data_IF_194867297330
#
_entry.id   IF_194867297330
#
_cell.length_a   1.000
_cell.length_b   1.000
_cell.length_c   1.000
_cell.angle_alpha   90.00
_cell.angle_beta   90.00
_cell.angle_gamma   90.00
#
_symmetry.space_group_name_H-M   'P 1'
#
loop_
_entity.id
_entity.type
_entity.pdbx_description
1 polymer ?
#
# COMPACT_ATOMS: atom_id res chain seq x y z
N UNK A 1 -8.85 12.12 -11.14
CA UNK A 1 -10.37 11.77 -11.57
C UNK A 1 -11.41 13.70 -11.10
N UNK A 2 -11.72 14.13 -11.45
CA UNK A 2 -12.49 14.74 -10.97
C UNK A 2 -13.63 14.18 -10.60
N UNK A 3 -14.20 14.60 -9.39
CA UNK A 3 -15.01 13.59 -8.69
C UNK A 3 -16.41 14.79 -8.19
N UNK A 4 -17.63 14.78 -8.42
CA UNK A 4 -18.61 15.42 -8.46
C UNK A 4 -19.29 14.54 -7.23
N UNK A 5 -19.64 14.88 -5.79
CA UNK A 5 -20.33 14.88 -4.95
C UNK A 5 -21.89 15.32 -4.83
N UNK A 6 -22.87 14.48 -4.91
CA UNK A 6 -24.02 14.88 -5.35
C UNK A 6 -25.00 13.94 -3.83
N UNK A 7 -26.06 14.83 -3.38
CA UNK A 7 -27.15 14.25 -2.96
C UNK A 7 -27.99 13.57 -3.12
N UNK A 8 -28.40 13.76 -4.32
CA UNK A 8 -29.22 12.85 -5.61
C UNK A 8 -29.08 12.20 -6.83
N UNK A 9 -28.78 11.04 -7.40
CA UNK A 9 -28.41 11.14 -8.95
C UNK A 9 -28.63 12.53 -9.78
N UNK A 10 -27.68 12.77 -10.39
CA UNK A 10 -27.70 14.23 -11.19
C UNK A 10 -27.82 13.93 -12.64
N UNK A 11 -29.35 13.34 -13.55
CA UNK A 11 -29.57 13.07 -14.67
C UNK A 11 -28.50 13.83 -15.70
N UNK A 12 -27.72 14.32 -15.73
CA UNK A 12 -26.76 15.37 -16.68
C UNK A 12 -25.21 14.71 -16.29
N UNK A 13 -25.04 13.82 -15.50
CA UNK A 13 -23.42 13.07 -15.78
C UNK A 13 -23.68 11.81 -15.94
N UNK A 14 -22.57 10.89 -17.02
CA UNK A 14 -22.63 10.15 -18.09
C UNK A 14 -22.08 8.89 -17.09
N UNK A 15 -21.71 9.16 -16.13
CA UNK A 15 -21.14 8.20 -14.90
C UNK A 15 -21.45 8.69 -13.90
N UNK A 16 -22.49 7.97 -12.78
CA UNK A 16 -22.56 8.37 -11.20
C UNK A 16 -22.81 7.10 -10.90
N UNK A 17 -22.23 6.61 -9.66
CA UNK A 17 -22.12 5.52 -8.75
C UNK A 17 -22.46 5.99 -7.42
N UNK A 18 -23.35 5.50 -6.29
CA UNK A 18 -23.79 5.44 -5.28
C UNK A 18 -22.64 5.05 -4.52
N UNK A 19 -22.03 6.24 -3.83
CA UNK A 19 -20.89 6.46 -2.71
C UNK A 19 -21.87 5.45 -0.91
N UNK A 20 -21.52 3.90 -1.60
CA UNK A 20 -21.89 2.89 -0.29
C UNK A 20 -20.54 2.84 0.82
N UNK A 21 -20.87 2.72 1.78
CA UNK A 21 -19.53 2.05 2.43
C UNK A 21 -20.41 1.32 3.81
N UNK A 22 -19.73 -0.07 4.08
CA UNK A 22 -20.77 -0.62 4.94
C UNK A 22 -22.08 -0.57 5.31
N UNK A 23 -22.76 -0.60 4.22
CA UNK A 23 -24.43 -0.79 4.01
C UNK A 23 -25.07 0.95 4.09
N UNK A 24 -24.08 1.88 4.51
CA UNK A 24 -24.66 3.51 4.73
C UNK A 24 -24.57 3.47 2.64
N UNK A 25 -25.43 4.85 2.80
CA UNK A 25 -25.24 5.34 1.35
C UNK A 25 -24.87 6.96 1.55
N UNK A 26 -24.16 7.29 1.31
CA UNK A 26 -23.40 9.07 2.11
C UNK A 26 -24.16 9.40 0.54
N UNK A 27 -24.78 9.06 -0.56
CA UNK A 27 -25.06 10.29 -1.81
C UNK A 27 -24.64 9.56 -3.18
N UNK A 28 -24.10 10.03 -4.33
CA UNK A 28 -24.09 9.83 -5.55
C UNK A 28 -22.24 10.61 -5.67
N UNK A 29 -21.45 9.97 -6.44
CA UNK A 29 -20.16 10.37 -7.28
C UNK A 29 -20.62 10.45 -8.51
N UNK A 30 -20.09 11.54 -9.34
CA UNK A 30 -19.83 11.65 -10.64
C UNK A 30 -18.77 11.48 -11.19
N UNK A 31 -18.36 11.01 -12.14
CA UNK A 31 -17.34 10.67 -12.65
C UNK A 31 -17.04 11.47 -13.34
N UNK A 32 -16.28 12.77 -13.58
CA UNK A 32 -15.80 13.46 -14.64
C UNK A 32 -14.61 13.40 -15.08
N UNK A 33 -13.89 13.90 -16.03
CA UNK A 33 -12.87 13.75 -16.71
C UNK A 33 -11.27 13.29 -15.95
N UNK A 34 -10.68 12.63 -16.22
CA UNK A 34 -9.30 11.98 -15.26
C UNK A 34 -9.03 14.03 -15.87
N UNK A 35 -8.24 14.84 -14.69
CA UNK A 35 -7.51 15.59 -14.73
C UNK A 35 -5.79 15.80 -15.49
N UNK A 36 -5.79 16.74 -15.58
CA UNK A 36 -4.36 16.70 -16.54
C UNK A 36 -3.48 16.63 -15.20
N UNK A 37 -2.61 15.88 -15.88
CA UNK A 37 -1.65 15.92 -14.65
C UNK A 37 -0.53 17.47 -14.15
N UNK A 38 -0.69 17.57 -12.83
CA UNK A 38 -0.26 18.55 -12.38
C UNK A 38 1.26 19.22 -12.59
N UNK A 39 1.60 20.73 -13.04
CA UNK A 39 2.23 21.11 -13.14
C UNK A 39 3.51 20.80 -11.49
N UNK A 40 4.80 21.25 -12.18
CA UNK A 40 5.71 20.93 -10.74
C UNK A 40 5.76 22.32 -10.29
N UNK A 41 5.33 23.80 -10.14
CA UNK A 41 4.76 24.45 -9.31
C UNK A 41 3.64 23.99 -8.57
N UNK A 42 2.44 23.44 -9.10
CA UNK A 42 1.36 23.43 -8.35
C UNK A 42 1.67 21.91 -7.42
N UNK A 43 2.80 21.25 -7.96
CA UNK A 43 3.22 20.04 -7.09
C UNK A 43 3.47 20.69 -5.73
N UNK A 44 4.73 21.54 -5.65
CA UNK A 44 5.92 21.97 -5.05
C UNK A 44 4.44 22.84 -4.28
N UNK A 45 3.54 23.82 -4.76
CA UNK A 45 2.94 24.66 -4.02
C UNK A 45 1.73 23.22 -2.85
N UNK A 46 1.40 22.49 -3.38
CA UNK A 46 0.07 21.30 -2.73
C UNK A 46 1.55 20.80 -1.67
N UNK A 47 2.70 20.29 -1.78
CA UNK A 47 3.36 19.72 -0.73
C UNK A 47 3.77 20.68 0.51
N UNK A 48 3.97 22.26 -0.01
CA UNK A 48 3.79 22.78 0.98
C UNK A 48 2.78 23.39 1.86
N UNK A 49 1.63 22.73 1.49
CA UNK A 49 0.12 22.77 1.86
C UNK A 49 -0.05 21.31 2.54
N UNK A 50 0.74 20.76 2.67
CA UNK A 50 0.12 19.45 3.25
C UNK A 50 -1.15 18.88 2.35
N UNK A 51 -1.04 19.10 1.56
CA UNK A 51 -2.36 19.19 0.34
C UNK A 51 -2.28 17.65 -0.50
N UNK A 52 -3.02 16.84 -0.62
CA UNK A 52 -3.02 15.43 -1.42
C UNK A 52 -2.32 15.87 -2.79
N UNK A 53 -1.42 14.94 -3.58
CA UNK A 53 -0.77 15.64 -4.93
C UNK A 53 -1.53 14.13 -6.04
N UNK A 54 -2.59 14.50 -6.59
CA UNK A 54 -2.87 13.35 -7.73
C UNK A 54 -1.70 12.91 -8.88
N UNK A 55 -1.45 12.37 -9.33
CA UNK A 55 -0.71 12.18 -10.56
C UNK A 55 -0.98 11.52 -11.71
N UNK A 56 -1.89 11.55 -11.96
CA UNK A 56 -2.54 10.44 -13.06
C UNK A 56 -2.14 10.19 -14.11
N UNK A 57 -2.40 8.34 -13.93
CA UNK A 57 -1.76 8.06 -15.11
C UNK A 57 -0.34 8.12 -15.47
N UNK A 58 0.20 8.67 -13.96
CA UNK A 58 2.07 8.28 -14.08
C UNK A 58 2.49 6.60 -14.02
N UNK A 59 2.16 5.97 -13.74
CA UNK A 59 2.65 4.15 -13.56
C UNK A 59 2.02 3.83 -15.13
N UNK A 60 1.13 4.29 -16.02
CA UNK A 60 0.24 3.45 -16.96
C UNK A 60 1.20 2.64 -18.08
N UNK A 61 3.06 3.26 -18.05
CA UNK A 61 3.58 2.67 -19.22
C UNK A 61 4.16 1.53 -18.94
N UNK A 62 4.15 1.63 -16.97
CA UNK A 62 5.31 0.74 -16.02
C UNK A 62 4.00 -0.66 -15.80
N UNK A 63 3.30 -0.17 -15.14
CA UNK A 63 2.13 -1.63 -14.67
C UNK A 63 1.71 -2.20 -16.09
N UNK A 64 1.80 -2.35 -17.45
CA UNK A 64 1.65 -3.59 -18.16
C UNK A 64 2.63 -4.97 -17.76
N UNK A 65 3.87 -4.42 -17.67
CA UNK A 65 5.18 -4.77 -17.49
C UNK A 65 5.06 -5.59 -16.06
N UNK A 66 4.45 -6.10 -14.85
CA UNK A 66 4.16 -6.57 -13.69
C UNK A 66 2.65 -7.01 -13.42
N UNK A 67 2.22 -7.01 -14.84
CA UNK A 67 0.35 -7.98 -15.11
C UNK A 67 0.63 -9.05 -14.35
N UNK A 68 1.43 -10.09 -14.45
CA UNK A 68 1.83 -11.39 -13.48
C UNK A 68 1.99 -11.07 -12.42
N UNK A 69 2.56 -10.38 -11.79
CA UNK A 69 2.74 -9.85 -10.40
C UNK A 69 0.91 -9.53 -9.72
N UNK A 70 0.67 -8.62 -10.44
CA UNK A 70 -0.93 -8.25 -10.04
C UNK A 70 -1.44 -9.74 -9.99
N UNK A 71 -1.50 -10.46 -10.83
CA UNK A 71 -2.49 -11.22 -10.83
C UNK A 71 -2.24 -12.07 -9.77
N UNK A 72 -1.11 -12.51 -9.42
CA UNK A 72 -0.64 -13.33 -8.29
C UNK A 72 -0.67 -13.12 -6.97
N UNK A 73 -0.78 -11.44 -6.90
CA UNK A 73 -1.21 -10.98 -5.51
C UNK A 73 -2.53 -10.63 -5.14
N UNK A 74 -3.19 -10.89 -6.47
CA UNK A 74 -4.77 -11.01 -6.28
C UNK A 74 -5.30 -12.31 -5.64
N UNK A 75 -4.19 -13.60 -6.34
CA UNK A 75 -4.66 -14.59 -5.87
C UNK A 75 -4.05 -15.05 -4.40
N UNK A 76 -2.74 -14.88 -4.01
CA UNK A 76 -2.83 -14.43 -2.44
C UNK A 76 -3.77 -13.64 -1.82
N UNK A 77 -4.12 -12.87 -2.15
CA UNK A 77 -5.17 -12.02 -1.47
C UNK A 77 -6.81 -12.87 -1.44
N UNK A 78 -7.05 -13.20 -2.06
CA UNK A 78 -8.25 -14.33 -3.07
C UNK A 78 -7.95 -15.98 -1.66
N UNK A 79 -7.06 -16.39 -1.69
CA UNK A 79 -6.60 -17.61 -0.43
C UNK A 79 -6.38 -17.33 0.27
N UNK A 80 -6.11 -16.12 1.26
CA UNK A 80 -6.26 -15.19 2.73
C UNK A 80 -7.50 -15.20 2.93
N UNK A 81 -8.50 -14.90 1.88
CA UNK A 81 -10.03 -14.82 2.32
C UNK A 81 -10.67 -15.96 2.30
N UNK A 82 -10.05 -16.88 1.70
CA UNK A 82 -10.32 -18.24 1.76
C UNK A 82 -10.20 -18.96 3.31
N UNK A 83 -9.44 -18.07 3.72
CA UNK A 83 -9.11 -18.71 5.13
C UNK A 83 -7.41 -19.60 5.44
N UNK A 84 -6.75 -19.38 3.95
CA UNK A 84 -5.27 -20.58 4.03
C UNK A 84 -4.49 -19.48 4.75
N UNK A 85 -3.46 -19.80 5.27
CA UNK A 85 -2.05 -19.30 6.36
C UNK A 85 -1.65 -18.73 5.60
N UNK A 86 -0.82 -17.62 5.42
CA UNK A 86 0.14 -16.91 4.52
C UNK A 86 1.58 -17.37 4.40
N UNK A 87 1.65 -18.22 5.73
CA UNK A 87 2.82 -19.02 5.26
C UNK A 87 3.09 -20.08 4.86
N UNK A 88 2.22 -20.72 4.90
CA UNK A 88 2.09 -22.08 3.61
C UNK A 88 2.08 -21.45 2.65
N UNK A 89 1.42 -20.51 2.04
CA UNK A 89 1.22 -19.60 0.72
C UNK A 89 2.67 -19.27 0.58
N UNK A 90 3.46 -18.69 1.41
CA UNK A 90 5.02 -18.09 1.16
C UNK A 90 6.02 -19.26 1.07
N UNK A 91 5.39 -20.49 1.61
CA UNK A 91 6.53 -22.01 1.03
C UNK A 91 5.93 -22.25 -0.07
N UNK A 92 5.07 -22.00 -1.10
CA UNK A 92 4.54 -22.20 -2.75
C UNK A 92 5.94 -21.89 -3.15
N UNK A 93 5.70 -22.74 -4.14
CA UNK A 93 6.69 -22.48 -5.65
C UNK A 93 7.31 -21.36 -5.62
N UNK A 94 6.19 -20.51 -6.20
CA UNK A 94 6.24 -18.76 -6.64
C UNK A 94 7.02 -18.37 -5.57
N UNK A 95 6.76 -18.23 -4.31
CA UNK A 95 7.27 -16.97 -3.52
C UNK A 95 8.77 -17.99 -2.81
N UNK A 96 8.68 -18.89 -2.63
CA UNK A 96 9.70 -18.78 -2.18
C UNK A 96 11.02 -18.85 -2.93
N UNK A 97 10.98 -19.38 -4.29
CA UNK A 97 11.98 -18.96 -5.26
C UNK A 97 12.26 -17.12 -5.90
N UNK A 98 11.23 -16.46 -4.55
CA UNK A 98 11.64 -15.02 -4.93
C UNK A 98 12.35 -14.87 -3.29
N UNK A 99 11.81 -15.20 -2.35
CA UNK A 99 12.06 -15.02 -1.02
C UNK A 99 13.73 -15.78 -1.00
N UNK A 100 13.91 -17.03 -1.27
CA UNK A 100 15.60 -17.79 -1.19
C UNK A 100 15.82 -17.02 -2.05
N UNK A 101 17.47 -17.14 -1.66
CA UNK A 101 18.45 -17.48 -0.41
C UNK A 101 18.04 -15.93 0.80
N UNK A 102 17.52 -15.08 -0.06
CA UNK A 102 17.59 -13.22 0.94
C UNK A 102 16.85 -13.40 1.98
N UNK A 103 15.60 -14.23 2.03
CA UNK A 103 14.58 -14.57 3.30
C UNK A 103 14.03 -15.72 3.81
N UNK A 104 14.53 -16.25 5.32
CA UNK A 104 14.30 -17.48 6.12
C UNK A 104 12.85 -17.06 6.33
N UNK A 105 11.87 -17.46 6.69
CA UNK A 105 10.77 -17.32 7.46
C UNK A 105 10.91 -18.55 8.78
N UNK A 106 11.41 -17.90 10.09
CA UNK A 106 11.17 -18.17 10.93
C UNK A 106 10.60 -18.69 11.88
N UNK A 107 9.32 -17.88 12.07
CA UNK A 107 8.07 -18.22 12.93
C UNK A 107 6.93 -17.65 12.52
N UNK A 108 5.32 -17.79 13.25
CA UNK A 108 4.28 -17.69 12.68
C UNK A 108 3.68 -16.81 14.38
N UNK A 109 2.96 -15.89 14.33
CA UNK A 109 2.43 -15.51 15.49
C UNK A 109 0.96 -15.47 15.23
N UNK A 110 0.17 -15.68 16.01
CA UNK A 110 -1.68 -15.13 15.58
C UNK A 110 -1.79 -14.04 16.84
N UNK A 111 -1.99 -12.86 16.52
CA UNK A 111 -1.89 -11.76 17.58
C UNK A 111 -3.71 -11.99 18.23
N UNK A 112 -3.76 -12.83 19.70
CA UNK A 112 -4.90 -12.71 19.81
C UNK A 112 -5.86 -10.98 20.45
N UNK A 113 -4.72 -10.37 20.82
CA UNK A 113 -5.40 -8.60 21.01
C UNK A 113 -5.74 -8.34 19.76
N UNK A 114 -5.38 -8.19 18.82
CA UNK A 114 -5.23 -7.28 17.33
C UNK A 114 -7.10 -8.05 16.66
N UNK A 115 -8.18 -7.81 16.74
CA UNK A 115 -9.06 -8.33 16.35
C UNK A 115 -9.29 -7.81 14.71
N UNK A 116 -8.08 -7.36 14.41
CA UNK A 116 -7.97 -6.93 12.91
C UNK A 116 -7.16 -8.13 12.01
N UNK A 117 -6.27 -8.51 13.24
CA UNK A 117 -5.37 -9.81 12.83
C UNK A 117 -5.49 -10.98 12.43
N UNK A 118 -5.25 -11.13 11.06
CA UNK A 118 -5.53 -12.88 10.39
C UNK A 118 -3.75 -13.60 10.55
N UNK A 119 -2.72 -13.17 10.43
CA UNK A 119 -1.21 -13.80 10.38
C UNK A 119 -0.29 -12.78 10.87
N UNK A 120 0.96 -13.56 11.34
CA UNK A 120 1.83 -12.61 11.33
C UNK A 120 3.39 -13.30 11.17
N UNK A 121 3.71 -13.23 9.62
CA UNK A 121 5.01 -14.07 9.68
C UNK A 121 6.16 -13.18 9.92
N UNK A 122 7.48 -14.10 10.27
CA UNK A 122 8.57 -13.21 10.53
C UNK A 122 9.61 -13.73 9.86
N UNK A 123 10.52 -13.01 9.73
CA UNK A 123 11.80 -13.37 8.78
C UNK A 123 12.53 -13.13 8.94
N UNK A 124 13.85 -14.06 9.08
CA UNK A 124 15.84 -13.14 8.83
C UNK A 124 15.99 -13.24 7.39
N UNK A 125 16.91 -11.94 7.53
CA UNK A 125 17.14 -11.66 5.84
C UNK A 125 19.17 -11.88 5.96
N UNK A 126 19.39 -12.42 4.71
CA UNK A 126 20.52 -13.38 4.69
C UNK A 126 21.40 -12.60 4.00
N UNK A 127 22.40 -12.41 3.32
CA UNK A 127 23.44 -12.09 2.15
C UNK A 127 24.27 -12.84 2.33
N UNK A 128 24.43 -14.45 1.86
CA UNK A 128 25.52 -15.17 2.32
C UNK A 128 25.07 -16.04 3.49
N UNK A 129 26.47 -16.02 4.08
CA UNK A 129 26.23 -16.64 5.48
C UNK A 129 25.76 -15.53 6.78
N UNK A 130 25.72 -14.24 6.06
CA UNK A 130 25.62 -12.92 6.92
C UNK A 130 24.11 -12.70 7.25
N UNK A 131 23.94 -12.80 8.52
CA UNK A 131 22.46 -12.43 8.77
C UNK A 131 22.46 -11.13 9.22
N UNK A 132 21.76 -9.97 7.87
CA UNK A 132 21.60 -8.65 7.97
C UNK A 132 20.52 -7.91 8.64
N UNK A 133 19.60 -8.33 9.03
CA UNK A 133 18.15 -8.41 9.14
C UNK A 133 17.61 -9.57 9.73
N UNK A 134 16.83 -9.23 11.06
CA UNK A 134 16.59 -10.34 11.81
C UNK A 134 15.31 -9.38 12.09
N UNK A 135 14.05 -10.34 12.58
CA UNK A 135 12.97 -9.66 13.04
C UNK A 135 12.41 -9.30 12.00
N UNK A 136 12.34 -9.25 10.93
CA UNK A 136 11.32 -8.47 9.54
C UNK A 136 10.22 -9.54 9.98
N UNK A 137 8.86 -8.72 9.26
CA UNK A 137 7.54 -9.33 9.60
C UNK A 137 6.71 -8.80 8.53
N UNK A 138 5.91 -9.83 7.99
CA UNK A 138 4.86 -9.69 6.86
C UNK A 138 3.56 -9.69 7.94
N UNK A 139 2.40 -8.72 7.97
CA UNK A 139 1.19 -9.05 8.87
C UNK A 139 0.00 -8.61 7.92
N UNK A 140 -0.50 -10.04 7.37
CA UNK A 140 -1.75 -9.84 7.08
C UNK A 140 -2.88 -9.60 7.73
N UNK A 141 -3.78 -8.21 7.80
CA UNK A 141 -4.51 -7.43 8.65
C UNK A 141 -6.02 -7.45 7.62
N UNK A 142 -7.49 -7.59 8.28
CA UNK A 142 -8.32 -6.87 8.17
C UNK A 142 -8.33 -5.00 8.21
N UNK A 143 -8.77 -4.44 7.41
CA UNK A 143 -8.89 -2.86 7.12
C UNK A 143 -10.55 -2.53 8.20
N UNK A 144 -11.16 -3.74 8.43
CA UNK A 144 -12.33 -2.89 9.37
C UNK A 144 -12.46 -4.64 10.24
N UNK A 145 -13.54 -3.58 10.76
CA UNK A 145 -14.06 -4.88 12.26
C UNK A 145 -15.57 -5.11 11.69
N UNK A 146 -15.47 -4.67 10.49
CA UNK A 146 -17.05 -5.10 10.26
C UNK A 146 -17.08 -6.18 9.07
N UNK A 147 -17.87 -7.25 9.85
CA UNK A 147 -17.94 -9.18 9.03
C UNK A 147 -17.90 -9.01 7.39
N UNK A 148 -18.87 -7.94 6.83
CA UNK A 148 -19.11 -7.84 5.20
C UNK A 148 -18.07 -7.04 5.22
N UNK A 149 -16.86 -6.53 5.71
CA UNK A 149 -15.91 -5.45 4.68
C UNK A 149 -14.68 -6.74 4.45
N UNK A 150 -14.86 -7.46 3.63
CA UNK A 150 -13.29 -8.44 3.22
C UNK A 150 -12.38 -7.56 2.56
N UNK A 151 -11.71 -6.53 3.22
CA UNK A 151 -10.83 -5.60 2.95
C UNK A 151 -10.06 -5.83 3.79
N UNK A 152 -8.40 -6.13 3.03
CA UNK A 152 -7.27 -6.59 3.96
C UNK A 152 -5.92 -5.66 3.23
N UNK A 153 -5.43 -6.11 4.50
CA UNK A 153 -3.73 -5.73 4.10
C UNK A 153 -2.36 -6.25 4.42
N UNK A 154 -1.39 -5.55 3.64
CA UNK A 154 -0.60 -6.67 4.02
C UNK A 154 0.84 -5.33 4.44
N UNK A 155 0.91 -5.16 5.89
CA UNK A 155 2.24 -4.54 6.08
C UNK A 155 3.68 -5.17 6.20
N UNK A 156 4.41 -4.64 5.99
CA UNK A 156 5.90 -5.17 6.22
C UNK A 156 6.88 -4.32 6.98
N UNK A 157 7.26 -4.42 7.86
CA UNK A 157 8.21 -3.97 8.86
C UNK A 157 8.92 -5.01 9.63
N UNK A 158 9.47 -4.13 10.77
CA UNK A 158 10.18 -5.48 12.17
C UNK A 158 9.99 -4.95 13.29
N UNK A 159 10.62 -5.52 14.41
CA UNK A 159 10.66 -5.24 15.81
C UNK A 159 9.24 -5.58 16.10
N UNK A 160 9.53 -5.17 17.81
CA UNK A 160 7.72 -4.89 18.00
C UNK A 160 6.76 -3.81 17.71
N UNK A 161 5.98 -3.96 17.34
CA UNK A 161 5.08 -3.09 17.12
C UNK A 161 4.29 -2.29 18.16
N UNK A 162 4.60 -0.98 18.01
CA UNK A 162 4.02 0.55 19.04
C UNK A 162 5.41 0.32 20.12
N UNK A 163 6.11 -0.53 19.98
CA UNK A 163 7.83 -0.30 20.98
C UNK A 163 8.89 0.11 20.36
N UNK A 164 8.65 -0.41 19.00
CA UNK A 164 10.02 0.50 18.49
C UNK A 164 10.08 1.15 17.91
N UNK A 165 11.10 2.26 17.86
CA UNK A 165 11.28 3.28 17.29
C UNK A 165 11.84 3.25 15.76
N UNK A 166 11.15 2.31 14.52
CA UNK A 166 11.14 1.95 13.28
C UNK A 166 12.36 2.77 12.39
N UNK A 167 12.24 4.02 12.73
CA UNK A 167 13.13 5.24 12.36
C UNK A 167 14.37 5.09 12.68
N UNK A 168 14.58 4.81 13.75
CA UNK A 168 15.83 4.38 14.36
C UNK A 168 16.59 3.21 13.84
N UNK A 169 16.71 2.70 12.57
CA UNK A 169 17.03 1.68 12.13
C UNK A 169 16.77 1.08 10.46
N UNK A 170 17.58 2.51 9.65
CA UNK A 170 17.35 2.18 8.57
C UNK A 170 17.56 0.97 7.50
N UNK A 171 18.74 0.28 8.10
CA UNK A 171 19.01 -0.79 7.31
C UNK A 171 18.37 -1.84 7.14
N UNK A 172 17.04 -2.09 8.75
CA UNK A 172 15.83 -3.17 8.78
C UNK A 172 14.93 -2.55 8.02
N UNK A 173 14.66 -1.22 7.58
CA UNK A 173 13.68 -0.34 7.00
C UNK A 173 13.66 -0.95 5.08
N UNK A 174 14.89 -0.73 4.93
CA UNK A 174 15.10 -0.84 4.10
C UNK A 174 15.09 -2.95 3.55
N UNK A 175 15.60 -3.52 4.32
CA UNK A 175 14.94 -4.80 4.20
C UNK A 175 13.79 -5.24 4.41
N UNK A 176 12.85 -4.65 4.99
CA UNK A 176 11.42 -4.66 5.61
C UNK A 176 10.55 -4.00 3.82
N UNK A 177 11.43 -3.30 3.08
CA UNK A 177 10.92 -3.01 1.92
C UNK A 177 11.69 -3.80 0.58
N UNK A 178 12.23 -4.62 0.71
CA UNK A 178 13.33 -5.78 -0.21
C UNK A 178 12.21 -6.98 0.19
N UNK A 179 11.68 -6.87 1.31
CA UNK A 179 10.96 -8.33 1.68
C UNK A 179 9.11 -8.05 1.25
N UNK A 180 8.81 -7.01 1.05
CA UNK A 180 7.52 -6.34 0.56
C UNK A 180 8.39 -6.86 -1.05
N UNK A 181 9.41 -6.12 -1.69
CA UNK A 181 9.48 -6.29 -3.33
C UNK A 181 9.52 -7.74 -3.13
N UNK A 182 10.14 -9.32 -2.81
CA UNK A 182 9.99 -9.89 -3.25
C UNK A 182 8.65 -11.12 -3.18
N UNK A 183 7.85 -10.50 -1.81
CA UNK A 183 5.99 -10.61 -2.11
C UNK A 183 5.13 -10.52 -2.99
N UNK A 184 5.93 -8.89 -3.57
CA UNK A 184 4.56 -8.09 -4.11
C UNK A 184 5.62 -7.04 -5.30
N UNK A 185 6.14 -7.74 -6.18
CA UNK A 185 7.49 -7.55 -6.74
C UNK A 185 6.74 -6.42 -7.54
N UNK A 186 5.50 -6.13 -8.42
CA UNK A 186 4.56 -4.56 -8.66
C UNK A 186 4.88 -3.55 -7.85
N UNK A 187 5.56 -3.74 -6.75
CA UNK A 187 5.72 -2.66 -5.92
C UNK A 187 7.36 -1.74 -6.49
N UNK A 188 8.11 -2.35 -7.34
CA UNK A 188 9.02 -1.94 -7.95
C UNK A 188 8.41 -1.22 -9.10
N UNK A 189 7.32 -1.18 -9.60
CA UNK A 189 6.52 -0.01 -10.61
C UNK A 189 6.37 1.30 -10.14
N UNK A 190 6.55 1.43 -9.03
CA UNK A 190 6.82 2.68 -8.12
C UNK A 190 8.17 2.86 -7.82
N UNK A 191 8.92 2.47 -7.25
CA UNK A 191 10.41 2.55 -6.45
C UNK A 191 11.46 2.35 -7.93
N UNK A 192 10.80 2.15 -8.61
CA UNK A 192 11.76 1.51 -10.04
C UNK A 192 11.58 2.74 -11.09
N UNK A 193 10.68 3.82 -11.04
CA UNK A 193 9.84 4.65 -11.91
C UNK A 193 10.66 6.16 -11.63
N UNK A 194 11.44 6.15 -12.89
CA UNK A 194 12.34 6.88 -13.53
C UNK A 194 11.86 8.49 -13.07
N UNK A 195 10.97 8.21 -13.76
CA UNK A 195 10.22 9.70 -14.00
C UNK A 195 9.17 10.30 -12.56
N UNK A 196 8.88 9.44 -11.92
CA UNK A 196 8.56 9.34 -10.59
C UNK A 196 9.59 10.10 -9.60
N UNK A 197 10.93 9.32 -9.54
CA UNK A 197 11.82 9.75 -8.48
C UNK A 197 12.64 10.95 -9.42
N UNK A 198 12.61 11.11 -10.28
CA UNK A 198 12.84 12.38 -10.82
C UNK A 198 11.98 13.65 -9.75
N UNK A 199 10.51 13.30 -10.26
CA UNK A 199 10.03 14.28 -9.63
C UNK A 199 10.27 14.54 -8.23
N UNK A 200 10.45 13.51 -7.54
CA UNK A 200 9.97 13.67 -6.20
C UNK A 200 11.15 14.11 -5.61
N UNK A 201 12.45 13.57 -6.01
CA UNK A 201 13.91 14.40 -5.73
C UNK A 201 13.55 15.77 -5.96
N UNK A 202 13.14 16.49 -6.94
CA UNK A 202 13.20 18.01 -7.42
C UNK A 202 12.24 18.33 -5.89
N UNK A 203 10.73 18.08 -5.53
CA UNK A 203 10.42 18.23 -4.82
C UNK A 203 10.42 18.07 -3.74
N UNK A 204 11.21 17.54 -3.48
CA UNK A 204 11.69 17.47 -1.44
C UNK A 204 13.13 17.86 -1.45
N UNK A 205 13.62 18.28 -2.49
CA UNK A 205 15.20 18.61 -2.32
C UNK A 205 16.09 18.10 -2.13
N UNK A 206 16.02 16.60 -2.20
CA UNK A 206 16.74 15.35 -1.83
C UNK A 206 16.93 14.30 -2.93
N UNK A 207 18.80 14.19 -3.00
CA UNK A 207 19.56 13.37 -4.05
C UNK A 207 19.55 12.24 -4.09
N UNK A 208 18.81 11.54 -2.81
CA UNK A 208 18.68 10.29 -2.59
C UNK A 208 17.45 10.06 -2.02
N UNK A 209 16.71 9.35 -2.75
CA UNK A 209 15.06 9.34 -1.96
C UNK A 209 15.26 7.68 -1.34
N UNK A 210 14.88 7.04 -0.57
CA UNK A 210 14.68 6.01 0.27
C UNK A 210 12.80 5.34 0.20
N UNK A 211 12.70 4.44 -0.20
CA UNK A 211 11.38 3.81 -0.08
C UNK A 211 11.38 2.88 0.99
N UNK A 212 11.12 2.88 1.78
CA UNK A 212 10.94 2.30 3.22
C UNK A 212 9.58 1.39 3.48
N UNK A 213 9.28 1.33 4.72
CA UNK A 213 8.59 0.40 4.83
C UNK A 213 6.89 0.53 4.05
N UNK A 214 6.16 -0.68 3.12
CA UNK A 214 5.26 -0.70 2.82
C UNK A 214 4.33 -1.39 3.10
N UNK A 215 2.90 -0.93 2.43
CA UNK A 215 1.91 -1.76 3.00
C UNK A 215 0.76 -1.71 1.38
N UNK A 216 0.31 -3.12 1.17
CA UNK A 216 -0.17 -3.64 0.03
C UNK A 216 -1.62 -3.48 0.49
N UNK A 217 -2.65 -2.60 0.25
CA UNK A 217 -4.01 -2.95 0.18
C UNK A 217 -4.90 -3.55 -0.75
N UNK A 218 -5.88 -4.55 -0.03
CA UNK A 218 -6.72 -4.92 -1.17
C UNK A 218 -8.42 -4.61 -0.48
N UNK A 219 -8.60 -3.80 -1.10
CA UNK A 219 -10.01 -3.05 -1.21
C UNK A 219 -11.48 -3.50 -1.62
N UNK A 220 -11.85 -4.04 -0.95
CA UNK A 220 -13.25 -4.65 -1.18
C UNK A 220 -14.20 -3.74 -1.80
N UNK A 221 -15.52 -4.20 -2.47
CA UNK A 221 -16.13 -3.18 -2.88
C UNK A 221 -16.99 -2.84 -1.57
N UNK A 222 -17.31 -1.15 -1.35
CA UNK A 222 -18.25 -0.81 -0.55
C UNK A 222 -17.24 -1.27 1.11
N UNK A 223 -15.89 -1.41 0.92
CA UNK A 223 -14.85 -1.48 2.65
C UNK A 223 -13.82 -0.70 2.23
N UNK A 224 -13.47 -0.91 2.55
CA UNK A 224 -11.60 0.06 3.16
C UNK A 224 -11.18 0.39 4.25
N UNK A 225 -9.75 0.74 4.33
CA UNK A 225 -9.33 1.51 5.47
C UNK A 225 -10.22 2.26 6.40
N UNK A 226 -10.21 2.23 7.64
CA UNK A 226 -10.64 3.59 8.48
C UNK A 226 -9.38 4.96 8.26
N UNK A 227 -10.12 5.41 8.55
CA UNK A 227 -9.36 7.21 8.57
C UNK A 227 -8.02 6.95 9.32
N UNK A 228 -7.17 7.16 8.69
CA UNK A 228 -5.80 7.22 9.62
C UNK A 228 -4.92 7.96 9.18
N UNK A 229 -3.63 8.56 9.80
CA UNK A 229 -2.56 8.95 9.16
C UNK A 229 -1.47 7.82 8.88
N UNK A 230 -1.13 7.93 7.71
CA UNK A 230 -0.35 6.89 7.04
C UNK A 230 1.54 7.81 7.69
N UNK A 231 1.83 8.94 7.93
CA UNK A 231 3.09 9.34 8.13
C UNK A 231 3.47 9.19 9.33
N UNK A 232 4.80 8.22 9.46
CA UNK A 232 5.00 7.62 10.47
C UNK A 232 6.47 8.23 10.73
N UNK A 233 6.82 8.75 12.21
CA UNK A 233 7.73 9.84 12.43
C UNK A 233 9.34 9.48 11.93
N UNK A 234 9.75 10.26 11.02
CA UNK A 234 10.87 10.86 10.45
C UNK A 234 10.83 10.04 8.80
N UNK A 235 9.20 10.13 8.66
CA UNK A 235 9.38 10.03 7.05
C UNK A 235 9.37 11.20 6.56
N UNK A 236 8.85 11.59 5.56
CA UNK A 236 8.79 13.17 4.91
C UNK A 236 7.51 12.99 4.01
N UNK A 237 6.79 11.79 3.86
CA UNK A 237 5.31 11.53 3.36
C UNK A 237 5.03 10.10 2.94
N UNK A 238 4.12 10.48 2.44
CA UNK A 238 3.89 8.93 1.74
C UNK A 238 2.90 9.12 0.52
N UNK A 239 3.74 7.94 -0.48
CA UNK A 239 3.16 7.81 -2.04
C UNK A 239 1.86 6.41 -1.98
N UNK A 240 0.80 6.71 -2.69
CA UNK A 240 -0.53 5.66 -2.36
C UNK A 240 -0.69 5.46 -4.53
N UNK A 241 0.12 3.82 -4.56
CA UNK A 241 -0.03 4.02 -5.59
C UNK A 241 -1.11 2.90 -6.18
N UNK A 242 -2.31 2.86 -7.26
CA UNK A 242 -3.19 1.97 -7.28
C UNK A 242 -2.61 1.32 -8.82
N UNK A 243 -2.51 -0.45 -8.49
CA UNK A 243 -2.18 -1.00 -9.23
C UNK A 243 -2.94 -1.99 -9.88
N UNK A 244 -4.28 -2.31 -9.34
CA UNK A 244 -5.46 -2.38 -10.40
C UNK A 244 -6.72 -2.11 -9.73
N UNK A 245 -7.28 -2.35 -9.97
CA UNK A 245 -9.13 -2.18 -9.98
C UNK A 245 -9.49 -0.55 -9.54
N UNK A 246 -10.18 -0.12 -8.47
CA UNK A 246 -10.80 1.16 -8.52
C UNK A 246 -10.98 1.49 -6.97
N UNK A 247 -10.06 2.70 -6.52
CA UNK A 247 -10.68 3.00 -5.22
C UNK A 247 -10.72 4.54 -5.01
N UNK A 248 -11.50 4.73 -4.47
CA UNK A 248 -11.52 6.10 -3.88
C UNK A 248 -10.37 6.53 -2.60
N UNK A 249 -9.50 7.32 -2.87
CA UNK A 249 -8.90 7.68 -2.02
C UNK A 249 -9.43 9.10 -1.04
N UNK A 250 -9.86 9.31 0.39
CA UNK A 250 -9.86 10.83 0.73
C UNK A 250 -8.85 10.79 1.62
N UNK A 251 -8.32 12.35 0.91
CA UNK A 251 -7.27 12.67 2.07
C UNK A 251 -7.49 14.01 2.34
N UNK A 252 -7.44 14.75 3.56
CA UNK A 252 -7.50 15.35 4.14
C UNK A 252 -6.19 15.92 4.69
N UNK A 253 -6.31 17.54 4.43
CA UNK A 253 -5.02 18.50 5.33
C UNK A 253 -5.15 18.40 6.38
N UNK A 254 -3.66 18.08 6.83
CA UNK A 254 -3.84 18.38 8.46
C UNK A 254 -4.14 19.93 8.62
N UNK A 255 -5.02 19.82 9.52
CA UNK A 255 -5.07 20.91 10.54
C UNK A 255 -3.98 22.04 10.97
N UNK A 256 -3.50 23.16 10.57
CA UNK A 256 -2.45 23.63 10.90
C UNK A 256 -2.54 24.38 12.19
#
# INVERSE_FOLDING_TARGET
MKLHYYSSPNATETQIYPLLRRGFHYGWIGIGATPAPPDAAEISRAWRNNEAILLPGILAESLPKFATHIAEAHQLMEQTLAGEDISELFEAKTYRRRLQPDFELTTVSYEEHDAQGIEKVFFDAWQGEDLIADDLWCKASWLSFDEDDASLRFRFSFGMEGYEDVAANPLRQQWAARLTDAVFPESAAVTGHEGLIALLTRMLDCPHLEFTERIVYFNAPNGGALMHHDVERGHDGVLFAQMSGATFWLALAKPR
#
